data_IF_468158148450
#
_entry.id   IF_468158148450
#
_cell.length_a   1.000
_cell.length_b   1.000
_cell.length_c   1.000
_cell.angle_alpha   90.00
_cell.angle_beta   90.00
_cell.angle_gamma   90.00
#
_symmetry.space_group_name_H-M   'P 1'
#
loop_
_entity.id
_entity.type
_entity.pdbx_description
1 polymer ?
#
# COMPACT_ATOMS: atom_id res chain seq x y z
N UNK A 1 -23.66 10.38 27.81
CA UNK A 1 -22.63 9.92 28.88
C UNK A 1 -23.13 9.54 30.13
N UNK A 2 -24.55 9.81 30.46
CA UNK A 2 -25.32 9.11 31.17
C UNK A 2 -26.34 8.43 31.73
N UNK A 3 -26.50 7.41 29.92
CA UNK A 3 -27.74 6.80 30.02
C UNK A 3 -27.36 5.35 30.20
N UNK A 4 -25.93 4.73 30.60
CA UNK A 4 -25.57 3.63 30.96
C UNK A 4 -24.52 3.61 32.16
N UNK A 5 -24.63 2.56 32.60
CA UNK A 5 -23.53 2.71 34.27
C UNK A 5 -22.21 2.52 33.01
N UNK A 6 -21.16 3.27 33.63
CA UNK A 6 -20.07 3.33 33.07
C UNK A 6 -18.87 2.23 33.18
N UNK A 7 -18.59 1.61 31.89
CA UNK A 7 -17.66 0.15 32.06
C UNK A 7 -16.35 0.33 32.12
N UNK A 8 -15.80 1.45 31.74
CA UNK A 8 -14.24 2.04 31.45
C UNK A 8 -14.02 2.98 32.26
N UNK A 9 -12.88 3.20 32.55
CA UNK A 9 -12.00 4.77 33.16
C UNK A 9 -10.58 4.86 32.57
N UNK A 10 -11.32 5.88 32.19
CA UNK A 10 -9.80 6.50 30.89
C UNK A 10 -8.82 6.74 32.01
N UNK A 11 -7.41 6.27 31.48
CA UNK A 11 -6.12 5.65 32.21
C UNK A 11 -5.30 7.73 32.51
N UNK A 12 -5.67 8.13 31.51
CA UNK A 12 -5.18 10.28 31.78
C UNK A 12 -5.81 10.65 33.04
N UNK A 13 -7.13 10.82 32.74
CA UNK A 13 -8.20 11.71 33.45
C UNK A 13 -8.53 10.85 34.43
N UNK A 14 -8.58 9.69 34.65
CA UNK A 14 -9.93 9.09 35.70
C UNK A 14 -11.38 9.38 35.62
N UNK A 15 -11.61 9.67 34.70
CA UNK A 15 -13.11 9.97 34.32
C UNK A 15 -13.89 8.73 33.94
N UNK A 16 -14.59 8.32 34.24
CA UNK A 16 -15.42 6.86 33.59
C UNK A 16 -16.07 7.35 32.60
N UNK A 17 -16.59 6.31 31.67
CA UNK A 17 -17.01 6.40 30.55
C UNK A 17 -17.88 4.87 29.91
N UNK A 18 -19.30 5.09 29.30
CA UNK A 18 -19.89 4.20 29.11
C UNK A 18 -19.65 3.75 27.69
N UNK A 19 -19.55 4.01 26.79
CA UNK A 19 -18.76 3.74 25.32
C UNK A 19 -17.58 4.68 24.68
N UNK A 20 -17.36 3.69 23.62
CA UNK A 20 -16.17 4.68 22.65
C UNK A 20 -16.67 6.31 22.19
N UNK A 21 -18.16 6.91 22.13
CA UNK A 21 -18.64 7.57 22.00
C UNK A 21 -18.67 8.64 23.31
N UNK A 22 -18.65 7.89 24.52
CA UNK A 22 -18.57 8.78 25.15
C UNK A 22 -17.08 9.11 25.82
N UNK A 23 -16.38 8.48 25.42
CA UNK A 23 -14.82 8.46 25.01
C UNK A 23 -14.45 9.57 24.48
N UNK A 24 -14.78 10.07 22.75
CA UNK A 24 -14.90 10.80 21.94
C UNK A 24 -16.16 11.91 22.39
N UNK A 25 -16.44 12.22 23.23
CA UNK A 25 -16.89 13.59 23.29
C UNK A 25 -16.35 14.30 23.97
N UNK A 26 -16.81 16.05 23.92
CA UNK A 26 -16.43 16.71 24.28
C UNK A 26 -15.54 17.13 25.53
N UNK A 27 -16.13 16.23 26.85
CA UNK A 27 -15.33 16.01 27.86
C UNK A 27 -14.30 15.03 27.64
N UNK A 28 -14.05 14.11 27.29
CA UNK A 28 -12.61 13.55 27.14
C UNK A 28 -12.20 13.92 25.50
N UNK A 29 -12.47 14.75 24.77
CA UNK A 29 -11.58 14.91 23.33
C UNK A 29 -10.00 15.15 23.67
N UNK A 30 -9.66 15.93 24.78
CA UNK A 30 -8.01 15.93 24.81
C UNK A 30 -7.59 14.85 25.30
N UNK A 31 -8.03 14.00 26.25
CA UNK A 31 -7.23 12.92 25.79
C UNK A 31 -7.07 11.71 24.77
N UNK A 32 -8.63 12.17 24.23
CA UNK A 32 -8.94 11.22 22.49
C UNK A 32 -7.72 11.28 22.06
N UNK A 33 -7.68 12.48 21.31
CA UNK A 33 -6.63 13.27 20.48
C UNK A 33 -5.06 13.47 20.76
N UNK A 34 -4.98 13.24 22.16
CA UNK A 34 -3.68 12.82 22.90
C UNK A 34 -3.19 11.53 22.32
N UNK A 35 -3.86 10.37 22.35
CA UNK A 35 -4.06 9.01 22.16
C UNK A 35 -4.32 8.95 20.87
N UNK A 36 -4.43 9.35 19.94
CA UNK A 36 -4.59 9.32 18.38
C UNK A 36 -3.33 9.91 18.19
N UNK A 37 -2.71 11.25 18.54
CA UNK A 37 -1.47 11.84 18.08
C UNK A 37 -0.15 10.68 18.52
N UNK A 38 -0.74 9.79 19.54
CA UNK A 38 0.80 9.38 20.59
C UNK A 38 0.75 7.78 19.52
N UNK A 39 -0.39 7.69 19.13
CA UNK A 39 -0.44 6.32 18.25
C UNK A 39 -0.15 6.62 16.99
N UNK A 40 -0.55 7.62 16.35
CA UNK A 40 -0.03 7.89 14.77
C UNK A 40 1.04 8.47 14.90
N UNK A 41 2.08 9.34 15.96
CA UNK A 41 3.65 9.51 15.70
C UNK A 41 4.36 7.98 16.22
N UNK A 42 4.02 7.36 17.43
CA UNK A 42 4.16 5.89 17.45
C UNK A 42 4.09 5.31 16.22
N UNK A 43 3.59 4.81 14.97
CA UNK A 43 3.15 4.37 13.79
C UNK A 43 4.30 5.20 12.85
N UNK A 44 4.44 6.09 12.89
CA UNK A 44 5.43 7.01 12.07
C UNK A 44 7.07 6.84 12.08
N UNK A 45 7.17 6.73 13.62
CA UNK A 45 8.50 6.43 13.91
C UNK A 45 8.52 4.54 13.92
N UNK A 46 7.54 3.71 14.29
CA UNK A 46 7.58 2.66 13.73
C UNK A 46 8.09 2.07 11.96
N UNK A 47 7.67 2.49 11.08
CA UNK A 47 7.93 2.58 10.01
C UNK A 47 9.15 2.63 9.64
N UNK A 48 9.62 3.21 9.91
CA UNK A 48 11.41 3.24 10.03
C UNK A 48 12.58 2.34 10.69
N UNK A 49 12.11 1.80 11.52
CA UNK A 49 12.86 1.41 13.40
C UNK A 49 13.67 0.17 13.16
N UNK A 50 13.44 -1.03 11.91
CA UNK A 50 14.13 -1.66 12.48
C UNK A 50 15.08 -2.27 11.17
N UNK A 51 16.46 -1.04 11.14
CA UNK A 51 17.63 -1.24 10.10
C UNK A 51 18.26 -2.95 9.67
N UNK A 52 17.72 -3.90 11.23
CA UNK A 52 17.97 -5.15 11.04
C UNK A 52 17.19 -6.13 10.20
N UNK A 53 15.86 -5.85 10.60
CA UNK A 53 14.46 -6.32 9.35
C UNK A 53 14.91 -5.85 8.05
N UNK A 54 15.02 -4.47 7.46
CA UNK A 54 15.84 -4.22 6.59
C UNK A 54 17.01 -4.61 5.71
N UNK A 55 17.93 -5.07 6.83
CA UNK A 55 19.03 -5.74 6.30
C UNK A 55 18.80 -7.28 5.57
N UNK A 56 18.07 -7.81 6.47
CA UNK A 56 17.68 -9.33 6.51
C UNK A 56 16.92 -8.93 5.26
N UNK A 57 15.64 -8.24 4.91
CA UNK A 57 15.11 -7.92 3.60
C UNK A 57 16.09 -7.98 2.37
N UNK A 58 17.27 -7.25 1.96
CA UNK A 58 17.68 -6.64 1.36
C UNK A 58 18.62 -7.85 1.06
N UNK A 59 19.55 -8.61 1.82
CA UNK A 59 19.92 -9.74 2.32
C UNK A 59 19.64 -11.18 1.38
N UNK A 60 18.09 -11.35 1.67
CA UNK A 60 17.07 -12.19 1.30
C UNK A 60 16.98 -11.64 -0.48
N UNK A 61 16.55 -10.38 -1.03
CA UNK A 61 16.73 -10.22 -2.37
C UNK A 61 18.06 -10.41 -2.72
N UNK A 62 18.71 -9.92 -2.10
CA UNK A 62 20.34 -10.07 -2.92
C UNK A 62 20.34 -11.79 -3.00
N UNK A 63 20.01 -12.95 -2.15
CA UNK A 63 20.59 -14.14 -2.25
C UNK A 63 19.50 -14.60 -3.83
N UNK A 64 18.31 -14.16 -3.90
CA UNK A 64 17.64 -14.28 -4.77
C UNK A 64 18.20 -13.86 -6.48
N UNK A 65 19.03 -12.67 -6.22
CA UNK A 65 19.33 -12.34 -7.71
C UNK A 65 20.93 -12.77 -8.00
N UNK A 66 21.66 -13.33 -7.13
CA UNK A 66 22.80 -13.87 -7.25
C UNK A 66 22.70 -15.14 -7.72
N UNK A 67 21.36 -16.05 -7.60
CA UNK A 67 20.87 -17.65 -8.27
C UNK A 67 21.04 -17.12 -9.81
N UNK A 68 21.68 -17.82 -10.56
CA UNK A 68 21.98 -17.56 -12.13
C UNK A 68 20.71 -17.65 -12.52
N UNK A 69 19.65 -17.26 -12.90
CA UNK A 69 18.66 -16.81 -13.44
C UNK A 69 19.28 -15.93 -14.49
N UNK A 70 18.87 -16.36 -15.94
CA UNK A 70 19.22 -15.27 -16.75
C UNK A 70 18.19 -13.78 -16.59
N UNK A 71 18.60 -12.81 -16.93
CA UNK A 71 18.21 -11.63 -16.39
C UNK A 71 17.03 -11.26 -16.99
N UNK A 72 15.81 -11.27 -16.67
CA UNK A 72 14.43 -11.30 -17.48
C UNK A 72 14.74 -10.23 -18.73
N UNK A 73 15.80 -9.83 -18.85
CA UNK A 73 16.19 -8.96 -20.03
C UNK A 73 16.52 -9.80 -21.29
N UNK A 74 17.58 -10.51 -20.42
CA UNK A 74 18.15 -11.20 -21.43
C UNK A 74 17.43 -12.98 -22.35
N UNK A 75 16.23 -13.15 -21.25
CA UNK A 75 15.15 -13.88 -21.84
C UNK A 75 14.50 -13.09 -23.10
N UNK A 76 14.18 -11.58 -22.96
CA UNK A 76 13.54 -11.01 -23.87
C UNK A 76 14.50 -11.27 -25.07
N UNK A 77 15.49 -10.97 -24.89
CA UNK A 77 16.32 -10.52 -26.33
C UNK A 77 16.57 -11.98 -27.03
N UNK A 78 16.52 -13.35 -26.00
CA UNK A 78 16.64 -14.13 -27.03
C UNK A 78 15.09 -14.61 -28.08
N UNK A 79 14.17 -14.35 -27.42
CA UNK A 79 12.64 -14.43 -28.05
C UNK A 79 12.77 -13.82 -29.45
N UNK A 80 13.50 -12.16 -29.01
CA UNK A 80 13.44 -11.14 -29.96
C UNK A 80 14.09 -11.71 -31.39
N UNK A 81 14.91 -12.34 -30.98
CA UNK A 81 16.49 -12.88 -32.36
C UNK A 81 15.39 -13.95 -33.06
N UNK A 82 14.64 -14.40 -32.84
CA UNK A 82 14.52 -15.36 -33.52
C UNK A 82 13.27 -14.63 -34.60
N UNK A 83 13.79 -14.64 -35.89
CA UNK A 83 13.13 -14.00 -37.10
C UNK A 83 11.81 -14.32 -37.70
N UNK A 84 10.58 -13.89 -36.97
CA UNK A 84 9.24 -13.88 -37.33
C UNK A 84 9.37 -14.17 -39.04
N UNK A 85 9.31 -15.09 -39.54
CA UNK A 85 9.65 -15.46 -41.33
C UNK A 85 8.27 -15.42 -40.90
N UNK A 86 7.75 -13.50 -41.54
CA UNK A 86 6.43 -12.74 -41.74
C UNK A 86 6.47 -13.01 -43.08
N UNK A 87 5.97 -14.48 -43.48
CA UNK A 87 5.52 -14.57 -44.62
C UNK A 87 4.28 -14.60 -45.17
N UNK A 88 3.33 -13.63 -44.54
CA UNK A 88 2.10 -13.58 -44.81
C UNK A 88 1.74 -12.07 -45.01
N UNK A 89 1.24 -12.03 -46.64
CA UNK A 89 1.21 -11.01 -46.97
C UNK A 89 -0.26 -11.13 -47.19
N UNK A 90 -0.96 -10.24 -46.68
CA UNK A 90 -2.33 -10.10 -46.88
C UNK A 90 -3.02 -8.69 -46.30
N UNK A 91 -2.67 -8.09 -47.47
CA UNK A 91 -4.22 -6.88 -47.46
C UNK A 91 -4.83 -5.86 -46.80
N UNK A 92 -3.75 -4.39 -46.69
CA UNK A 92 -4.51 -3.08 -45.94
C UNK A 92 -5.52 -3.03 -46.76
N UNK A 93 -6.71 -3.19 -46.66
CA UNK A 93 -8.13 -2.35 -46.72
C UNK A 93 -8.05 -0.62 -46.15
N UNK A 94 -8.10 -0.04 -46.95
CA UNK A 94 -8.45 1.46 -47.26
C UNK A 94 -9.45 1.47 -46.77
N UNK A 95 -9.80 1.80 -45.22
CA UNK A 95 -11.36 2.12 -44.85
C UNK A 95 -11.56 3.82 -45.61
N UNK A 96 -12.03 4.22 -46.18
CA UNK A 96 -12.51 5.35 -47.11
C UNK A 96 -13.69 5.80 -46.20
N UNK A 97 -13.62 6.42 -44.32
CA UNK A 97 -14.44 7.05 -44.10
C UNK A 97 -14.99 8.39 -44.71
N UNK A 98 -15.39 8.42 -45.59
CA UNK A 98 -16.83 9.47 -46.36
C UNK A 98 -17.88 9.33 -46.02
N UNK A 99 -18.42 10.40 -44.75
CA UNK A 99 -19.15 10.96 -44.77
C UNK A 99 -19.64 12.34 -43.92
N UNK A 100 -19.88 12.87 -45.33
CA UNK A 100 -20.10 14.60 -45.13
C UNK A 100 -21.16 15.13 -45.41
N UNK A 101 -22.12 15.67 -44.28
CA UNK A 101 -23.70 15.90 -44.35
C UNK A 101 -23.98 15.74 -43.00
N UNK A 102 -24.85 16.96 -42.23
CA UNK A 102 -24.88 18.69 -42.83
C UNK A 102 -25.39 19.49 -41.87
#
# INVERSE_FOLDING_TARGET
CHAAPSRYTCPRCSARYCSSDCYKSIGHLECSEEFFKQCVEDEMKSGSKDPEQKKKMLEILKKYSHQDLPSPFQYIADVIKEPYDDDDDDDLEELDSDDDAA
#
